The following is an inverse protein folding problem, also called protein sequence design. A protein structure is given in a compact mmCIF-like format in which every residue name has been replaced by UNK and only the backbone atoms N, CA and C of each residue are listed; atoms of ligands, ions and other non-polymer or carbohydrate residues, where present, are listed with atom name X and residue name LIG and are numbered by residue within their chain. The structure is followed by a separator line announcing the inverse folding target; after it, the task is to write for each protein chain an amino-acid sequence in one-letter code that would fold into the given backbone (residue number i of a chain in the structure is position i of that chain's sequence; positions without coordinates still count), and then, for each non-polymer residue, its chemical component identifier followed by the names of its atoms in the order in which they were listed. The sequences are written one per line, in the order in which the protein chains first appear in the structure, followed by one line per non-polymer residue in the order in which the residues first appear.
data_IF_223966986216
#
_entry.id   IF_223966986216
#
_cell.length_a   1.000
_cell.length_b   1.000
_cell.length_c   1.000
_cell.angle_alpha   90.00
_cell.angle_beta   90.00
_cell.angle_gamma   90.00
#
_symmetry.space_group_name_H-M   'P 1'
#
loop_
_entity.id
_entity.type
_entity.pdbx_description
1 polymer ?
#
# COMPACT_ATOMS: atom_id res chain seq x y z
N UNK A 1 -10.40 -3.77 12.12
CA UNK A 1 -10.69 -2.82 11.37
C UNK A 1 -9.37 -2.20 11.32
N UNK A 2 -8.19 -2.50 10.87
CA UNK A 2 -6.57 -1.99 10.71
C UNK A 2 -5.92 -0.83 9.71
N UNK A 3 -6.52 0.62 9.66
CA UNK A 3 -6.49 1.73 8.89
C UNK A 3 -4.80 2.41 9.70
N UNK A 4 -4.32 2.17 8.73
CA UNK A 4 -3.26 3.31 8.85
C UNK A 4 -2.55 3.15 10.11
N UNK A 5 -1.93 2.06 10.53
CA UNK A 5 -0.84 1.44 11.44
C UNK A 5 0.80 1.94 11.55
N UNK A 6 0.83 3.28 10.77
CA UNK A 6 1.92 3.76 10.51
C UNK A 6 1.88 5.37 9.81
N UNK A 7 0.65 5.47 10.62
CA UNK A 7 0.88 7.26 10.27
C UNK A 7 0.69 7.63 8.55
N UNK A 8 -0.09 9.21 8.85
CA UNK A 8 -0.74 9.56 7.30
C UNK A 8 0.75 10.30 6.35
N UNK A 9 0.76 10.74 5.06
CA UNK A 9 1.79 11.54 4.95
C UNK A 9 1.20 13.20 4.99
N UNK A 10 2.08 14.18 4.98
CA UNK A 10 2.09 15.44 5.32
C UNK A 10 1.91 16.53 4.05
N UNK A 11 1.31 17.30 3.85
CA UNK A 11 1.56 17.93 2.51
C UNK A 11 2.14 19.03 2.61
N UNK A 12 3.64 18.23 2.11
CA UNK A 12 4.46 19.22 1.15
C UNK A 12 5.79 18.77 0.48
N UNK A 13 5.79 18.84 -1.30
CA UNK A 13 5.86 17.98 -2.40
C UNK A 13 7.48 18.33 -2.34
N UNK A 14 8.10 17.48 -3.47
CA UNK A 14 7.04 16.43 -4.64
C UNK A 14 7.68 15.01 -3.84
N UNK A 15 7.44 14.24 -5.19
CA UNK A 15 6.54 13.39 -5.90
C UNK A 15 5.70 12.80 -5.45
N UNK A 16 4.24 12.76 -6.35
CA UNK A 16 3.34 11.69 -6.10
C UNK A 16 3.80 10.50 -6.14
N UNK A 17 4.80 10.46 -7.19
CA UNK A 17 5.41 8.76 -7.63
C UNK A 17 6.47 8.33 -5.95
N UNK A 18 6.96 9.46 -5.51
CA UNK A 18 7.53 9.10 -4.03
C UNK A 18 6.87 8.35 -3.17
N UNK A 19 6.02 8.96 -2.84
CA UNK A 19 4.82 8.88 -1.98
C UNK A 19 3.89 7.20 -2.66
N UNK A 20 3.57 7.47 -3.84
CA UNK A 20 3.29 6.16 -4.34
C UNK A 20 4.14 4.85 -3.88
N UNK A 21 5.47 5.44 -4.49
CA UNK A 21 6.50 3.54 -4.45
C UNK A 21 6.77 3.64 -2.92
N UNK A 22 6.52 4.52 -2.01
CA UNK A 22 6.89 4.05 -0.46
C UNK A 22 5.18 3.40 0.36
N UNK A 23 4.28 3.68 -0.29
CA UNK A 23 2.91 3.18 -0.02
C UNK A 23 2.60 1.85 -0.68
N UNK A 24 3.26 1.59 -1.56
CA UNK A 24 3.15 0.36 -2.41
C UNK A 24 4.12 -0.86 -1.54
N UNK A 25 5.53 -0.01 -1.13
CA UNK A 25 6.62 -1.01 -0.96
C UNK A 25 6.19 -1.22 0.63
N UNK A 26 5.65 -0.32 1.18
CA UNK A 26 5.33 -0.67 2.65
C UNK A 26 4.41 -1.65 2.91
N UNK A 27 2.75 -1.45 1.88
CA UNK A 27 1.93 -2.49 1.69
C UNK A 27 2.30 -4.01 0.97
N UNK A 28 3.28 -3.99 0.39
CA UNK A 28 3.94 -5.01 -0.12
C UNK A 28 4.67 -5.85 0.83
N UNK A 29 5.40 -5.33 1.60
CA UNK A 29 6.00 -5.79 2.99
C UNK A 29 5.34 -6.32 4.05
N UNK A 30 4.45 -5.56 4.27
CA UNK A 30 2.99 -5.82 5.04
C UNK A 30 2.42 -7.27 4.69
N UNK A 31 2.03 -7.00 3.11
CA UNK A 31 1.28 -8.50 2.48
C UNK A 31 1.90 -9.45 1.97
N UNK A 32 3.29 -9.33 2.62
CA UNK A 32 4.41 -10.75 2.30
C UNK A 32 3.80 -11.35 3.66
N UNK A 33 4.33 -10.51 4.42
CA UNK A 33 4.75 -10.99 6.06
C UNK A 33 3.11 -11.78 6.46
N UNK A 34 1.99 -11.00 6.37
CA UNK A 34 1.27 -11.83 6.27
C UNK A 34 0.69 -12.73 5.53
N UNK A 35 0.84 -13.13 4.56
CA UNK A 35 0.74 -14.16 3.60
C UNK A 35 1.50 -15.41 3.87
N UNK A 36 2.66 -15.35 4.59
CA UNK A 36 3.68 -16.20 4.88
C UNK A 36 2.74 -16.70 6.46
N UNK A 37 2.40 -15.78 7.27
CA UNK A 37 1.83 -16.47 8.84
C UNK A 37 0.86 -16.75 8.48
N UNK A 38 0.25 -16.68 7.60
CA UNK A 38 -1.24 -17.15 7.28
C UNK A 38 -1.53 -18.54 6.32
N UNK A 39 -0.07 -18.30 5.99
CA UNK A 39 -0.21 -19.89 5.26
C UNK A 39 -0.92 -19.42 3.57
N UNK A 40 -1.35 -18.59 3.22
CA UNK A 40 -2.51 -18.17 2.58
C UNK A 40 -2.15 -16.87 1.60
N UNK A 41 -3.13 -16.61 0.54
CA UNK A 41 -2.64 -15.29 -0.57
C UNK A 41 -3.66 -14.57 0.16
N UNK A 42 -2.82 -13.70 0.47
CA UNK A 42 -3.48 -11.72 1.04
C UNK A 42 -3.64 -10.80 -0.13
N UNK A 43 -4.61 -9.95 -0.08
CA UNK A 43 -4.91 -9.29 -0.85
C UNK A 43 -5.18 -7.52 -0.09
N UNK A 44 -4.53 -6.89 -0.27
CA UNK A 44 -4.54 -5.68 -0.14
C UNK A 44 -4.87 -4.23 -0.94
N UNK A 45 -5.28 -3.33 -0.50
CA UNK A 45 -5.97 -2.22 -1.88
C UNK A 45 -4.99 -0.91 -1.34
N UNK A 46 -4.58 0.05 -1.74
CA UNK A 46 -4.06 0.94 -2.30
C UNK A 46 -4.94 1.74 -3.12
N UNK A 47 -5.31 3.69 -2.02
CA UNK A 47 -6.24 4.50 -2.89
C UNK A 47 -5.39 5.77 -2.50
N UNK A 48 -4.98 6.55 -3.58
CA UNK A 48 -4.00 7.75 -3.75
C UNK A 48 -5.26 8.61 -4.28
N UNK A 49 -5.30 9.68 -3.50
CA UNK A 49 -6.46 11.16 -4.10
C UNK A 49 -4.72 12.18 -4.39
N UNK A 50 -5.15 12.44 -5.83
CA UNK A 50 -3.72 13.50 -5.99
C UNK A 50 -4.62 15.12 -6.30
N UNK A 51 -3.58 15.88 -6.13
CA UNK A 51 -4.09 17.67 -6.52
C UNK A 51 -4.66 17.52 -7.96
N UNK A 52 -5.59 18.34 -8.63
CA UNK A 52 -6.08 18.33 -9.55
C UNK A 52 -7.36 17.23 -9.56
N UNK A 53 -7.78 16.97 -8.61
CA UNK A 53 -9.12 16.07 -8.50
C UNK A 53 -9.03 14.16 -9.21
N UNK A 54 -7.62 14.09 -9.37
CA UNK A 54 -7.53 12.58 -9.76
C UNK A 54 -6.92 12.03 -8.72
N UNK A 55 -7.47 11.15 -8.68
CA UNK A 55 -7.13 9.33 -7.98
C UNK A 55 -6.47 8.01 -8.68
N UNK A 56 -6.21 6.66 -8.22
CA UNK A 56 -5.49 5.74 -8.43
C UNK A 56 -5.89 4.66 -7.14
N UNK A 57 -6.40 3.58 -7.70
CA UNK A 57 -6.86 2.26 -6.85
C UNK A 57 -6.19 1.48 -7.19
N UNK A 58 -5.00 0.54 -6.53
CA UNK A 58 -4.25 -0.56 -7.30
C UNK A 58 -4.45 -1.42 -5.70
N UNK A 59 -5.27 -3.05 -6.63
CA UNK A 59 -5.14 -3.96 -6.12
C UNK A 59 -3.77 -4.52 -5.78
N UNK A 60 -3.55 -5.16 -4.87
CA UNK A 60 -2.31 -6.08 -4.69
C UNK A 60 -2.04 -7.38 -4.13
N UNK A 61 -1.86 -8.51 -4.80
CA UNK A 61 -1.81 -9.92 -3.98
C UNK A 61 -0.77 -10.12 -3.59
N UNK A 62 -0.39 -10.82 -2.49
CA UNK A 62 0.83 -11.48 -1.73
C UNK A 62 0.51 -12.94 -1.73
N UNK A 63 1.23 -14.10 -2.67
CA UNK A 63 1.21 -15.28 -2.34
C UNK A 63 2.72 -15.64 -1.25
N UNK A 64 1.94 -16.82 0.00
CA UNK A 64 2.93 -17.33 0.41
C UNK A 64 4.43 -18.09 -0.26
N UNK A 65 4.16 -18.67 -1.21
CA UNK A 65 5.03 -19.67 -2.12
C UNK A 65 5.74 -19.18 -3.39
N UNK A 66 6.39 -18.84 -3.66
CA UNK A 66 7.25 -18.50 -5.18
C UNK A 66 8.35 -20.17 -5.06
#
# INVERSE_FOLDING_TARGET
SRLNARGSPWPAGPPFAATGTRVVATLSKELKARAVAENRPVTGLISVCAAGGQGAVALLRAYPES
#
